data_IF_401008196609
#
_entry.id   IF_401008196609
#
_cell.length_a   1.000
_cell.length_b   1.000
_cell.length_c   1.000
_cell.angle_alpha   90.00
_cell.angle_beta   90.00
_cell.angle_gamma   90.00
#
_symmetry.space_group_name_H-M   'P 1'
#
loop_
_entity.id
_entity.type
_entity.pdbx_description
1 polymer ?
#
# COMPACT_ATOMS: atom_id res chain seq x y z
N UNK A 1 -24.44 -12.63 19.89
CA UNK A 1 -22.89 -11.76 19.64
C UNK A 1 -23.17 -11.54 18.10
N UNK A 2 -23.00 -10.23 17.77
CA UNK A 2 -22.73 -9.99 16.44
C UNK A 2 -21.27 -9.91 16.21
N UNK A 3 -20.12 -10.66 14.86
CA UNK A 3 -19.33 -10.20 14.47
C UNK A 3 -19.23 -9.74 13.28
N UNK A 4 -18.54 -9.12 12.88
CA UNK A 4 -17.56 -8.48 11.73
C UNK A 4 -15.99 -9.12 11.04
N UNK A 5 -15.91 -9.47 10.09
CA UNK A 5 -14.62 -9.20 9.51
C UNK A 5 -13.98 -8.50 8.51
N UNK A 6 -13.18 -8.65 8.67
CA UNK A 6 -12.46 -7.58 7.90
C UNK A 6 -11.08 -8.43 7.37
N UNK A 7 -10.98 -8.41 5.74
CA UNK A 7 -9.68 -9.01 4.96
C UNK A 7 -9.11 -7.79 4.53
N UNK A 8 -7.52 -7.81 4.73
CA UNK A 8 -6.80 -6.74 4.48
C UNK A 8 -5.72 -7.26 3.02
N UNK A 9 -5.82 -7.37 1.86
CA UNK A 9 -5.75 -8.36 0.78
C UNK A 9 -4.63 -7.47 -0.19
N UNK A 10 -3.30 -7.79 -0.26
CA UNK A 10 -2.10 -7.67 -1.42
C UNK A 10 -1.89 -8.58 -1.97
N UNK A 11 -1.13 -8.65 -3.00
CA UNK A 11 -0.39 -9.29 -4.06
C UNK A 11 -0.25 -10.50 -3.82
N UNK A 12 1.06 -10.86 -2.37
CA UNK A 12 1.22 -12.11 -1.75
C UNK A 12 1.03 -12.01 -0.74
N UNK A 13 0.33 -11.69 0.33
CA UNK A 13 0.05 -11.84 1.81
C UNK A 13 -1.54 -10.99 2.11
N UNK A 14 -2.43 -11.83 2.94
CA UNK A 14 -3.29 -10.94 3.34
C UNK A 14 -3.68 -11.27 4.45
N UNK A 15 -4.44 -10.87 5.12
CA UNK A 15 -4.70 -10.61 6.44
C UNK A 15 -6.06 -10.37 6.95
N UNK A 16 -6.41 -11.57 7.48
CA UNK A 16 -7.97 -11.51 8.26
C UNK A 16 -8.23 -11.45 9.63
N UNK A 17 -9.42 -9.90 10.46
CA UNK A 17 -9.32 -10.42 11.39
C UNK A 17 -10.95 -10.41 11.56
N UNK A 18 -11.49 -10.95 12.58
CA UNK A 18 -12.60 -10.55 13.15
C UNK A 18 -13.15 -10.21 14.27
N UNK A 19 -13.78 -9.36 14.58
CA UNK A 19 -13.93 -8.15 16.08
C UNK A 19 -16.01 -8.77 16.10
N UNK A 20 -15.79 -8.60 17.62
CA UNK A 20 -16.73 -8.89 18.11
C UNK A 20 -17.82 -7.40 18.29
N UNK A 21 -18.96 -7.41 18.67
CA UNK A 21 -19.53 -6.14 18.60
C UNK A 21 -19.41 -4.76 19.85
N UNK A 22 -18.54 -5.29 20.61
CA UNK A 22 -17.93 -4.19 21.21
C UNK A 22 -16.68 -3.64 20.89
N UNK A 23 -15.74 -3.95 19.05
CA UNK A 23 -14.99 -3.77 18.83
C UNK A 23 -13.62 -4.30 19.06
N UNK A 24 -13.89 -5.27 20.05
CA UNK A 24 -12.72 -6.25 20.19
C UNK A 24 -12.58 -7.62 19.29
N UNK A 25 -10.62 -7.30 18.84
CA UNK A 25 -10.20 -8.27 18.18
C UNK A 25 -10.55 -10.21 18.52
N UNK A 26 -11.33 -10.89 18.43
CA UNK A 26 -11.78 -12.37 18.92
C UNK A 26 -10.67 -13.27 17.91
N UNK A 27 -10.66 -12.94 17.09
CA UNK A 27 -9.75 -13.96 15.49
C UNK A 27 -8.62 -12.81 14.84
N UNK A 28 -7.97 -13.63 14.28
CA UNK A 28 -6.85 -12.83 13.49
C UNK A 28 -5.97 -14.48 12.81
N UNK A 29 -6.02 -14.37 11.46
CA UNK A 29 -5.38 -14.93 10.62
C UNK A 29 -4.63 -14.38 9.48
N UNK A 30 -3.66 -15.13 8.93
CA UNK A 30 -3.02 -14.40 7.73
C UNK A 30 -3.59 -15.34 6.46
N UNK A 31 -3.55 -15.34 5.39
CA UNK A 31 -3.25 -15.97 4.41
C UNK A 31 -2.53 -16.04 2.80
N UNK A 32 -2.21 -16.46 1.88
CA UNK A 32 -1.67 -15.70 0.78
C UNK A 32 -2.38 -14.84 0.13
N UNK A 33 -2.00 -14.09 -0.71
CA UNK A 33 -2.25 -13.19 -1.43
C UNK A 33 -3.64 -12.91 -2.33
N UNK A 34 -4.50 -12.02 -2.10
CA UNK A 34 -5.95 -12.48 -2.50
C UNK A 34 -6.45 -11.25 -4.18
N UNK A 35 -5.28 -10.78 -4.46
CA UNK A 35 -5.70 -9.91 -5.48
C UNK A 35 -5.79 -10.47 -7.31
N UNK A 36 -6.83 -10.66 -7.26
CA UNK A 36 -7.76 -11.40 -8.39
C UNK A 36 -7.02 -10.89 -9.51
N UNK A 37 -6.26 -10.33 -9.96
CA UNK A 37 -5.38 -9.60 -11.63
C UNK A 37 -4.55 -11.11 -11.75
N UNK A 38 -4.06 -11.57 -9.76
CA UNK A 38 -3.18 -12.51 -10.46
C UNK A 38 -3.56 -14.11 -10.39
N UNK A 39 -4.32 -14.20 -9.52
CA UNK A 39 -5.17 -15.40 -9.40
C UNK A 39 -6.33 -15.99 -9.40
N UNK A 40 -6.67 -15.07 -10.06
CA UNK A 40 -8.25 -15.18 -10.59
C UNK A 40 -9.53 -15.00 -9.39
N UNK A 41 -10.34 -15.02 -9.79
CA UNK A 41 -12.07 -14.21 -8.84
C UNK A 41 -12.25 -15.66 -8.00
N UNK A 42 -12.27 -17.03 -8.46
CA UNK A 42 -12.24 -18.35 -8.19
C UNK A 42 -11.23 -18.31 -6.91
N UNK A 43 -10.31 -18.11 -7.40
CA UNK A 43 -9.57 -18.59 -5.80
C UNK A 43 -8.96 -17.51 -5.27
N UNK A 44 -9.34 -16.40 -5.13
CA UNK A 44 -9.40 -15.30 -4.36
C UNK A 44 -10.57 -15.36 -3.45
N UNK A 45 -12.17 -15.57 -3.84
CA UNK A 45 -13.16 -16.22 -3.29
C UNK A 45 -12.91 -17.50 -2.12
N UNK A 46 -12.12 -18.55 -2.45
CA UNK A 46 -11.37 -19.84 -1.84
C UNK A 46 -10.68 -19.23 -1.18
N UNK A 47 -9.51 -18.28 -1.35
CA UNK A 47 -8.66 -17.62 0.17
C UNK A 47 -9.64 -17.08 0.84
N UNK A 48 -10.11 -16.26 0.42
CA UNK A 48 -10.93 -15.66 1.86
C UNK A 48 -11.78 -16.60 2.40
N UNK A 49 -13.05 -17.79 1.82
CA UNK A 49 -13.31 -17.95 2.73
C UNK A 49 -12.61 -18.94 3.41
N UNK A 50 -11.37 -19.94 3.35
CA UNK A 50 -10.48 -20.09 3.97
C UNK A 50 -9.61 -19.58 5.36
N UNK A 51 -9.64 -18.73 5.04
CA UNK A 51 -8.83 -17.50 6.21
C UNK A 51 -10.24 -17.29 7.37
N UNK A 52 -11.48 -17.12 6.68
CA UNK A 52 -12.62 -17.08 7.65
C UNK A 52 -12.99 -18.19 8.69
N UNK A 53 -12.75 -19.22 7.50
CA UNK A 53 -13.06 -20.92 8.27
C UNK A 53 -12.25 -20.87 9.96
N UNK A 54 -11.26 -20.58 9.31
CA UNK A 54 -9.75 -21.01 9.97
C UNK A 54 -10.06 -20.30 11.34
N UNK A 55 -10.15 -18.85 11.15
CA UNK A 55 -10.27 -17.68 12.07
C UNK A 55 -11.19 -18.02 13.23
N UNK A 56 -12.61 -18.27 12.48
CA UNK A 56 -13.72 -18.73 13.55
C UNK A 56 -13.65 -19.90 14.10
N UNK A 57 -12.63 -21.25 13.82
CA UNK A 57 -12.23 -22.15 14.33
C UNK A 57 -11.46 -22.15 15.43
N UNK A 58 -10.36 -21.20 15.40
CA UNK A 58 -9.18 -20.58 16.38
C UNK A 58 -9.69 -20.19 17.02
N UNK A 59 -11.26 -19.17 17.02
CA UNK A 59 -11.78 -18.57 17.98
C UNK A 59 -12.99 -19.29 18.46
N UNK A 60 -13.36 -20.33 18.30
CA UNK A 60 -14.47 -21.31 18.57
C UNK A 60 -15.97 -20.52 18.43
N UNK A 61 -15.77 -19.94 17.47
CA UNK A 61 -16.89 -19.47 16.94
C UNK A 61 -17.52 -20.54 15.84
N UNK A 62 -18.89 -20.73 16.09
CA UNK A 62 -19.12 -22.23 15.17
C UNK A 62 -19.43 -21.20 13.73
N UNK A 63 -19.05 -22.54 12.88
CA UNK A 63 -19.04 -22.14 10.92
C UNK A 63 -20.68 -21.92 10.57
N UNK A 64 -21.18 -22.40 11.70
CA UNK A 64 -23.36 -21.38 11.66
C UNK A 64 -23.37 -20.18 11.44
N UNK A 65 -22.10 -19.92 12.60
CA UNK A 65 -22.72 -18.31 12.89
C UNK A 65 -21.96 -17.46 12.09
N UNK A 66 -22.73 -17.05 10.87
CA UNK A 66 -22.26 -16.17 9.99
C UNK A 66 -22.04 -14.61 10.58
N UNK A 67 -20.69 -14.52 9.86
CA UNK A 67 -20.40 -12.82 10.47
C UNK A 67 -21.56 -11.92 9.79
N UNK A 68 -22.04 -10.80 11.03
CA UNK A 68 -22.87 -9.95 10.15
C UNK A 68 -22.44 -9.11 9.09
N UNK A 69 -21.36 -8.74 8.71
CA UNK A 69 -20.76 -8.54 7.50
C UNK A 69 -19.12 -8.55 7.23
N UNK A 70 -18.62 -8.75 6.13
CA UNK A 70 -17.12 -9.55 5.78
C UNK A 70 -16.55 -7.66 5.27
N UNK A 71 -15.32 -7.28 5.98
CA UNK A 71 -15.19 -6.21 5.06
C UNK A 71 -14.05 -6.86 4.23
N UNK A 72 -13.76 -6.52 2.61
CA UNK A 72 -12.50 -6.65 1.70
C UNK A 72 -12.01 -5.38 1.07
N UNK A 73 -10.68 -5.22 2.22
CA UNK A 73 -9.82 -4.40 1.03
C UNK A 73 -9.04 -4.86 0.53
N UNK A 74 -9.17 -5.21 -0.73
CA UNK A 74 -7.93 -5.73 -1.50
C UNK A 74 -7.27 -5.21 -2.73
N UNK A 75 -6.22 -5.78 -3.06
CA UNK A 75 -5.41 -4.94 -4.30
C UNK A 75 -6.07 -5.67 -5.61
N UNK A 76 -6.56 -4.33 -6.04
CA UNK A 76 -7.56 -4.90 -7.53
C UNK A 76 -8.47 -4.43 -7.42
N UNK A 77 -9.16 -4.33 -6.45
CA UNK A 77 -10.72 -4.25 -6.47
C UNK A 77 -10.54 -2.61 -6.61
N UNK A 78 -10.78 -1.99 -7.30
CA UNK A 78 -10.87 -0.47 -8.34
C UNK A 78 -12.08 -0.47 -8.76
N UNK A 79 -12.20 -1.74 -9.17
CA UNK A 79 -13.96 -0.98 -10.14
C UNK A 79 -15.03 -2.30 -9.81
N UNK A 80 -16.28 -1.14 -9.56
CA UNK A 80 -17.26 -2.15 -8.75
C UNK A 80 -17.75 -3.07 -9.66
N UNK A 81 -17.81 -3.48 -10.86
CA UNK A 81 -18.06 -4.51 -11.46
C UNK A 81 -16.86 -5.37 -11.34
N UNK A 82 -15.85 -5.68 -11.33
CA UNK A 82 -15.14 -6.89 -10.82
C UNK A 82 -15.67 -7.03 -9.15
N UNK A 83 -15.68 -6.36 -8.48
CA UNK A 83 -15.95 -6.23 -6.75
C UNK A 83 -17.43 -6.96 -6.54
N UNK A 84 -18.12 -6.57 -7.30
CA UNK A 84 -19.58 -7.20 -7.34
C UNK A 84 -19.20 -8.53 -7.88
N UNK A 85 -18.92 -9.00 -8.80
CA UNK A 85 -18.83 -10.38 -9.42
C UNK A 85 -17.66 -11.06 -8.36
N UNK A 86 -16.72 -11.16 -7.74
CA UNK A 86 -15.99 -11.08 -6.65
C UNK A 86 -16.94 -11.35 -5.42
N UNK A 87 -17.82 -10.15 -4.97
CA UNK A 87 -18.77 -10.77 -3.84
C UNK A 87 -19.79 -12.12 -4.60
N UNK A 88 -20.39 -11.96 -5.49
CA UNK A 88 -21.16 -12.94 -6.10
C UNK A 88 -21.05 -14.17 -6.28
N UNK A 89 -19.57 -14.67 -6.60
CA UNK A 89 -18.38 -15.69 -6.44
C UNK A 89 -18.57 -16.11 -4.45
N UNK A 90 -18.28 -15.37 -3.90
CA UNK A 90 -18.21 -15.56 -2.26
C UNK A 90 -19.73 -15.79 -2.13
N UNK A 91 -20.79 -15.15 -2.25
CA UNK A 91 -21.99 -15.65 -1.97
C UNK A 91 -22.37 -16.31 -2.70
N UNK A 92 -22.26 -16.98 -3.69
CA UNK A 92 -22.62 -18.10 -3.98
C UNK A 92 -22.25 -19.12 -3.73
N UNK A 93 -20.54 -19.70 -3.66
CA UNK A 93 -19.74 -20.80 -3.37
C UNK A 93 -19.59 -20.76 -1.93
N UNK A 94 -19.86 -19.91 -1.16
CA UNK A 94 -19.44 -19.87 0.69
C UNK A 94 -20.72 -19.09 1.04
N UNK A 95 -21.66 -19.51 1.02
CA UNK A 95 -23.02 -18.86 1.61
C UNK A 95 -22.98 -18.71 3.47
N UNK A 96 -22.25 -19.70 3.89
CA UNK A 96 -22.50 -19.58 5.70
C UNK A 96 -20.85 -18.58 6.13
N UNK A 97 -20.26 -17.85 5.00
CA UNK A 97 -19.27 -16.82 5.86
C UNK A 97 -19.80 -16.11 6.40
N UNK A 98 -20.54 -15.33 5.65
CA UNK A 98 -21.19 -13.60 6.38
C UNK A 98 -22.32 -13.73 5.51
N UNK A 99 -23.25 -12.57 6.13
CA UNK A 99 -24.59 -11.91 5.72
C UNK A 99 -24.44 -11.35 4.58
N UNK A 100 -23.42 -10.10 4.59
CA UNK A 100 -23.63 -9.31 4.26
C UNK A 100 -21.82 -9.50 4.00
N UNK A 101 -21.53 -8.57 2.54
CA UNK A 101 -20.34 -7.75 2.31
C UNK A 101 -20.15 -7.13 1.76
N UNK A 102 -18.93 -6.16 2.01
CA UNK A 102 -18.26 -4.53 1.52
C UNK A 102 -16.97 -5.08 0.57
N UNK A 103 -17.32 -4.45 -0.62
CA UNK A 103 -15.73 -5.14 -1.25
C UNK A 103 -15.43 -3.22 -1.50
N UNK A 104 -13.73 -3.58 -1.82
CA UNK A 104 -13.26 -1.98 -1.98
C UNK A 104 -12.06 -2.14 -2.26
N UNK A 105 -11.16 -1.40 -2.84
CA UNK A 105 -9.86 -1.01 -2.48
C UNK A 105 -9.49 -1.06 -1.84
N UNK A 106 -7.58 -1.61 -1.20
CA UNK A 106 -6.93 -1.68 -0.22
C UNK A 106 -6.38 0.24 0.50
N UNK A 107 -6.16 1.20 -0.51
CA UNK A 107 -6.22 2.09 -0.28
C UNK A 107 -7.36 2.96 0.46
N UNK A 108 -8.58 2.18 -0.01
CA UNK A 108 -9.77 2.83 1.12
C UNK A 108 -9.71 2.04 2.50
N UNK A 109 -9.87 0.87 2.76
CA UNK A 109 -9.50 0.14 4.43
C UNK A 109 -8.26 0.68 4.73
N UNK A 110 -6.90 1.28 4.34
CA UNK A 110 -5.78 2.06 4.71
C UNK A 110 -6.54 3.40 5.27
N UNK A 111 -7.35 4.05 4.65
CA UNK A 111 -7.88 5.22 5.14
C UNK A 111 -8.70 5.03 6.21
N UNK A 112 -9.77 3.86 5.91
CA UNK A 112 -10.76 3.30 6.94
C UNK A 112 -10.15 3.28 8.52
N UNK A 113 -8.85 3.23 8.38
CA UNK A 113 -8.10 2.82 9.46
C UNK A 113 -8.04 3.53 10.59
N UNK A 114 -7.92 4.48 9.90
CA UNK A 114 -7.00 6.03 10.35
C UNK A 114 -8.33 7.20 11.12
N UNK A 115 -8.92 7.08 10.28
CA UNK A 115 -10.02 8.19 9.72
C UNK A 115 -10.79 7.88 9.66
N UNK A 116 -12.34 8.36 10.17
CA UNK A 116 -13.95 8.29 9.63
C UNK A 116 -13.90 9.36 8.08
N UNK A 117 -13.13 10.46 8.61
CA UNK A 117 -13.34 11.66 7.46
C UNK A 117 -13.05 11.28 6.01
N UNK A 118 -12.18 10.71 6.22
CA UNK A 118 -11.14 10.84 5.00
C UNK A 118 -10.15 10.73 5.46
N UNK A 119 -8.89 11.24 4.28
CA UNK A 119 -7.87 11.26 3.74
C UNK A 119 -6.89 10.92 3.11
N UNK A 120 -5.74 11.01 3.01
CA UNK A 120 -4.95 10.54 2.14
C UNK A 120 -4.04 9.43 2.47
N UNK A 121 -4.11 8.17 1.21
CA UNK A 121 -2.88 7.00 1.18
C UNK A 121 -1.87 7.42 0.67
N UNK A 122 -0.63 6.39 0.88
CA UNK A 122 -0.10 6.84 -0.24
C UNK A 122 0.51 5.18 0.29
N UNK A 123 0.42 4.23 -0.85
CA UNK A 123 0.84 2.80 -0.80
C UNK A 123 2.41 2.70 -1.48
N UNK A 124 3.21 2.43 -0.84
CA UNK A 124 4.75 1.86 -1.54
C UNK A 124 5.16 0.49 -0.64
N UNK A 125 4.75 -0.49 -1.34
CA UNK A 125 4.53 -2.16 -1.21
C UNK A 125 5.18 -2.44 -2.50
N UNK A 126 5.18 -4.08 -2.59
CA UNK A 126 5.47 -4.55 -3.98
C UNK A 126 4.55 -3.22 -5.41
N UNK A 127 3.99 -2.62 -5.23
CA UNK A 127 3.89 -1.29 -6.21
C UNK A 127 3.79 -0.23 -5.47
N UNK A 128 3.24 0.60 -6.01
CA UNK A 128 2.59 1.75 -5.56
C UNK A 128 1.16 2.49 -5.89
N UNK A 129 0.57 3.11 -5.12
CA UNK A 129 -0.49 3.71 -5.34
C UNK A 129 -0.60 5.02 -4.39
N UNK A 130 -1.43 6.07 -4.83
CA UNK A 130 -1.95 7.54 -3.92
C UNK A 130 -3.51 7.51 -4.24
N UNK A 131 -4.20 7.48 -3.04
CA UNK A 131 -5.60 7.84 -2.96
C UNK A 131 -5.59 8.38 -1.85
N UNK A 132 -6.40 9.88 -2.40
CA UNK A 132 -7.15 10.91 -1.58
C UNK A 132 -8.84 10.26 -1.64
N UNK A 133 -9.18 10.64 -0.01
CA UNK A 133 -10.83 10.30 -0.32
C UNK A 133 -11.51 11.36 0.64
N UNK A 134 -11.97 11.83 0.36
CA UNK A 134 -12.92 13.57 1.02
C UNK A 134 -13.94 13.13 1.65
N UNK A 135 -14.57 13.68 2.63
CA UNK A 135 -15.16 13.44 3.65
C UNK A 135 -17.05 13.07 2.51
N UNK A 136 -17.18 13.58 1.77
CA UNK A 136 -17.93 13.75 0.78
C UNK A 136 -18.46 12.30 -0.56
N UNK A 137 -17.16 11.25 0.17
CA UNK A 137 -17.19 10.23 -0.93
C UNK A 137 -16.26 10.66 -2.15
N UNK A 138 -15.93 11.80 -2.38
CA UNK A 138 -15.00 11.86 -3.99
C UNK A 138 -13.66 11.31 -3.50
N UNK A 139 -13.42 10.92 -4.51
CA UNK A 139 -11.47 9.67 -4.56
C UNK A 139 -10.80 11.16 -5.54
N UNK A 140 -9.85 11.36 -5.40
CA UNK A 140 -9.00 11.36 -6.51
C UNK A 140 -7.47 10.24 -6.24
N UNK A 141 -6.89 9.88 -7.70
CA UNK A 141 -5.86 9.03 -7.75
C UNK A 141 -4.61 9.61 -8.26
N UNK A 142 -3.54 8.80 -7.83
CA UNK A 142 -2.59 8.99 -8.77
C UNK A 142 -1.16 7.30 -8.53
N UNK A 143 -0.97 6.92 -10.03
CA UNK A 143 -0.50 5.63 -10.08
C UNK A 143 -1.74 4.57 -9.72
N UNK A 144 -1.05 3.70 -9.28
CA UNK A 144 -2.05 2.10 -8.96
C UNK A 144 -2.03 1.64 -10.22
N UNK A 145 -1.69 1.92 -11.09
CA UNK A 145 -1.60 1.09 -12.51
C UNK A 145 -0.74 -0.27 -12.61
N UNK A 146 -0.31 -0.68 -11.95
CA UNK A 146 0.49 -1.74 -12.27
C UNK A 146 2.09 -1.17 -13.02
N UNK A 147 2.65 -2.89 -12.67
CA UNK A 147 4.25 -2.41 -13.02
C UNK A 147 4.77 -2.49 -14.68
N UNK A 148 3.44 -2.72 -15.28
CA UNK A 148 3.50 -2.46 -17.02
C UNK A 148 3.07 -0.83 -17.47
N UNK A 149 2.68 -0.21 -16.23
CA UNK A 149 2.47 1.07 -16.30
C UNK A 149 2.26 2.43 -15.75
N UNK A 150 3.32 1.87 -14.57
CA UNK A 150 4.21 2.81 -13.48
C UNK A 150 4.18 2.18 -12.44
N UNK A 151 3.89 2.01 -10.87
CA UNK A 151 4.56 1.51 -9.67
C UNK A 151 5.39 2.46 -9.29
N UNK A 152 5.95 3.87 -10.36
CA UNK A 152 6.63 4.20 -9.54
C UNK A 152 7.28 4.26 -8.27
N UNK A 153 8.21 4.83 -7.81
CA UNK A 153 8.80 4.40 -6.24
C UNK A 153 8.33 3.19 -5.22
N UNK A 154 7.61 2.31 -6.16
CA UNK A 154 7.29 0.75 -5.17
C UNK A 154 8.29 -0.37 -5.42
N UNK A 155 8.46 -1.14 -5.01
CA UNK A 155 9.28 -2.05 -4.72
C UNK A 155 10.32 -2.82 -5.72
N UNK A 156 9.22 -3.05 -7.05
CA UNK A 156 9.29 -3.19 -8.23
C UNK A 156 10.16 -2.66 -9.08
N UNK A 157 9.50 -1.03 -9.07
CA UNK A 157 10.36 -0.51 -9.68
C UNK A 157 11.41 0.13 -9.50
N UNK A 158 11.70 -0.30 -8.07
CA UNK A 158 13.05 0.31 -7.24
C UNK A 158 14.13 -0.94 -8.21
N UNK A 159 13.38 -2.32 -8.10
CA UNK A 159 14.04 -3.17 -8.55
C UNK A 159 14.25 -3.38 -9.92
N UNK A 160 13.66 -2.99 -11.05
CA UNK A 160 13.76 -2.58 -12.37
C UNK A 160 14.79 -1.46 -12.67
N UNK A 161 14.67 -0.89 -11.66
CA UNK A 161 15.67 0.62 -11.89
C UNK A 161 17.14 0.40 -11.58
N UNK A 162 17.21 -0.61 -10.49
CA UNK A 162 18.41 -0.93 -10.02
C UNK A 162 18.94 -1.62 -11.67
N UNK A 163 18.73 -2.78 -12.33
CA UNK A 163 18.53 -3.15 -13.02
C UNK A 163 19.04 -2.90 -14.36
N UNK A 164 18.29 -1.66 -14.56
CA UNK A 164 18.17 -1.51 -15.96
C UNK A 164 19.37 -0.21 -15.94
N UNK A 165 19.55 0.53 -14.82
CA UNK A 165 20.75 1.22 -14.59
C UNK A 165 22.15 0.21 -15.09
N UNK A 166 22.11 -0.99 -14.28
CA UNK A 166 23.23 -1.75 -14.42
C UNK A 166 23.82 -2.22 -16.07
N UNK A 167 21.88 -2.38 -16.84
CA UNK A 167 22.59 -3.21 -18.19
C UNK A 167 22.76 -1.82 -19.38
N UNK A 168 22.00 -0.69 -18.64
CA UNK A 168 22.65 0.57 -19.81
C UNK A 168 24.19 1.07 -19.41
N UNK A 169 24.75 0.75 -18.51
CA UNK A 169 25.68 1.09 -17.87
C UNK A 169 26.75 -0.19 -19.07
N UNK A 170 26.65 -1.30 -18.61
CA UNK A 170 27.19 -2.12 -19.62
C UNK A 170 26.96 -2.68 -20.79
N UNK A 171 25.88 -1.77 -21.36
CA UNK A 171 25.48 -1.52 -22.87
C UNK A 171 26.54 -0.21 -23.24
N UNK A 172 26.94 0.50 -23.19
CA UNK A 172 27.54 1.48 -23.20
C UNK A 172 26.74 2.71 -23.94
N UNK A 173 24.81 2.22 -23.46
CA UNK A 173 23.66 2.95 -23.54
C UNK A 173 23.37 4.46 -22.66
N UNK A 174 23.70 4.48 -21.37
CA UNK A 174 23.88 5.51 -20.50
C UNK A 174 24.46 5.28 -19.56
N UNK A 175 25.55 5.90 -19.34
CA UNK A 175 26.01 6.00 -18.17
C UNK A 175 25.56 5.99 -16.60
N UNK A 176 26.17 5.16 -15.91
CA UNK A 176 25.46 5.25 -14.18
C UNK A 176 26.37 6.09 -13.51
N UNK A 177 25.55 6.78 -12.57
CA UNK A 177 25.82 8.19 -12.02
C UNK A 177 27.14 7.24 -11.27
N UNK A 178 27.07 6.36 -10.38
CA UNK A 178 28.22 5.44 -9.52
C UNK A 178 28.29 3.99 -10.14
N UNK A 179 29.03 3.22 -9.13
CA UNK A 179 29.55 2.13 -9.43
C UNK A 179 28.74 0.66 -9.56
N UNK A 180 28.82 0.31 -10.35
CA UNK A 180 27.58 -0.71 -10.62
C UNK A 180 27.64 -2.65 -10.33
N UNK A 181 28.97 -2.64 -9.93
CA UNK A 181 29.26 -3.62 -9.34
C UNK A 181 28.74 -4.49 -8.62
N UNK A 182 28.45 -3.48 -7.52
CA UNK A 182 27.54 -4.09 -6.41
C UNK A 182 26.49 -4.40 -6.24
N UNK A 183 26.05 -3.80 -7.06
CA UNK A 183 24.35 -3.77 -7.49
C UNK A 183 24.42 -5.08 -8.48
N UNK A 184 25.30 -5.20 -9.20
CA UNK A 184 25.05 -6.10 -10.79
C UNK A 184 25.09 -7.30 -9.78
N UNK A 185 26.69 -7.78 -8.23
CA UNK A 185 26.75 -9.08 -7.31
C UNK A 185 25.32 -9.24 -7.07
N UNK A 186 24.32 -8.42 -6.15
CA UNK A 186 23.27 -8.79 -6.09
C UNK A 186 22.07 -9.07 -6.63
N UNK A 187 22.00 -8.29 -7.83
CA UNK A 187 21.41 -9.16 -9.09
C UNK A 187 21.59 -10.83 -9.57
N UNK A 188 22.66 -10.91 -9.93
CA UNK A 188 23.23 -12.26 -9.98
C UNK A 188 23.09 -13.64 -8.85
N UNK A 189 22.81 -12.51 -7.58
CA UNK A 189 22.76 -13.46 -6.64
C UNK A 189 21.35 -13.73 -6.04
N UNK A 190 20.08 -12.41 -6.75
CA UNK A 190 19.05 -12.54 -6.31
C UNK A 190 18.60 -13.53 -7.42
N UNK A 191 18.92 -13.53 -8.53
CA UNK A 191 17.92 -14.29 -9.69
C UNK A 191 18.63 -15.87 -10.05
N UNK A 192 19.89 -16.06 -9.52
CA UNK A 192 20.73 -17.09 -9.66
C UNK A 192 21.18 -16.94 -11.25
N UNK A 193 22.06 -15.89 -11.83
CA UNK A 193 22.20 -15.74 -12.56
C UNK A 193 24.30 -15.22 -12.84
N UNK A 194 24.68 -15.63 -14.01
CA UNK A 194 25.64 -14.96 -14.37
C UNK A 194 26.09 -13.82 -15.37
N UNK A 195 25.25 -13.88 -16.38
CA UNK A 195 25.25 -13.06 -17.14
C UNK A 195 24.09 -12.15 -17.56
N UNK A 196 24.10 -11.49 -18.38
CA UNK A 196 22.43 -10.35 -18.49
C UNK A 196 21.47 -11.21 -19.03
N UNK A 197 21.85 -12.11 -20.11
CA UNK A 197 21.48 -12.98 -20.68
C UNK A 197 20.36 -14.03 -19.93
N UNK A 198 21.09 -14.14 -19.34
CA UNK A 198 20.45 -15.69 -18.39
C UNK A 198 18.94 -14.56 -17.49
N UNK A 199 19.17 -13.42 -16.89
CA UNK A 199 18.12 -12.93 -16.24
C UNK A 199 16.73 -12.27 -17.35
N UNK A 200 17.33 -12.88 -19.05
CA UNK A 200 15.69 -12.86 -19.45
C UNK A 200 14.53 -13.79 -19.23
N UNK A 201 14.94 -14.44 -18.54
CA UNK A 201 14.23 -16.05 -18.31
C UNK A 201 13.32 -15.51 -17.12
N UNK A 202 13.59 -14.51 -16.10
CA UNK A 202 12.89 -14.23 -15.02
C UNK A 202 12.01 -13.16 -15.37
N UNK A 203 12.61 -12.00 -16.40
CA UNK A 203 11.64 -11.05 -17.29
C UNK A 203 10.43 -11.46 -18.09
N UNK A 204 10.58 -12.58 -18.37
CA UNK A 204 9.80 -13.38 -19.67
C UNK A 204 9.15 -14.73 -19.13
N UNK A 205 9.48 -15.70 -19.26
CA UNK A 205 9.27 -17.13 -19.54
C UNK A 205 8.74 -17.54 -18.05
N UNK A 206 9.51 -17.08 -17.00
CA UNK A 206 9.58 -17.30 -15.83
C UNK A 206 8.86 -15.78 -14.54
N UNK A 207 8.22 -14.99 -15.19
CA UNK A 207 8.42 -13.86 -14.80
C UNK A 207 7.04 -14.24 -13.32
N UNK A 208 7.78 -13.39 -12.43
CA UNK A 208 7.31 -13.08 -11.06
C UNK A 208 7.15 -12.30 -10.43
N UNK A 209 6.53 -11.09 -10.54
CA UNK A 209 6.42 -9.47 -9.96
C UNK A 209 7.01 -9.98 -8.27
N UNK A 210 6.17 -10.63 -7.80
CA UNK A 210 6.27 -10.51 -6.39
C UNK A 210 8.27 -10.77 -5.88
N UNK A 211 8.68 -11.88 -6.45
CA UNK A 211 10.08 -12.25 -6.52
C UNK A 211 11.11 -11.20 -7.26
N UNK A 212 10.39 -10.67 -8.23
CA UNK A 212 11.37 -9.92 -8.94
C UNK A 212 11.54 -8.22 -7.88
N UNK A 213 10.68 -7.76 -7.41
CA UNK A 213 10.51 -6.83 -6.22
C UNK A 213 11.24 -7.11 -5.65
N UNK A 214 11.19 -8.33 -4.51
CA UNK A 214 12.22 -8.94 -3.43
C UNK A 214 13.59 -8.45 -3.07
N UNK A 215 14.23 -8.11 -4.84
CA UNK A 215 15.37 -7.56 -5.04
C UNK A 215 15.41 -6.49 -3.90
N UNK A 216 14.75 -5.55 -3.93
CA UNK A 216 14.34 -3.91 -3.69
C UNK A 216 14.88 -4.02 -1.80
N UNK A 217 14.78 -5.36 -1.00
CA UNK A 217 15.33 -5.67 0.14
C UNK A 217 16.46 -5.59 0.43
N UNK A 218 17.50 -6.39 -0.54
CA UNK A 218 18.72 -6.26 -0.45
C UNK A 218 19.62 -5.06 -1.50
N UNK A 219 18.49 -3.88 -2.11
CA UNK A 219 18.96 -2.72 -2.53
C UNK A 219 18.80 -1.78 -1.33
N UNK A 220 17.91 -2.21 -0.25
CA UNK A 220 17.73 -1.20 1.01
C UNK A 220 18.51 -1.51 1.94
N UNK A 221 19.29 -2.44 2.10
CA UNK A 221 20.53 -3.25 3.06
C UNK A 221 21.69 -2.29 2.40
N UNK A 222 21.97 -2.55 0.73
CA UNK A 222 23.35 -1.61 0.29
C UNK A 222 23.24 -0.30 0.89
N UNK A 223 22.06 0.61 0.51
CA UNK A 223 21.91 1.56 0.64
C UNK A 223 22.16 2.03 2.34
N UNK A 224 21.75 1.65 3.18
CA UNK A 224 21.76 1.78 4.43
C UNK A 224 23.44 1.46 4.48
N UNK A 225 24.18 0.60 4.35
CA UNK A 225 25.18 0.13 4.15
C UNK A 225 26.41 1.10 3.35
N UNK A 226 25.97 2.06 2.64
CA UNK A 226 26.39 3.22 2.16
C UNK A 226 26.27 3.25 0.56
N UNK A 227 26.40 1.92 0.09
CA UNK A 227 26.03 2.51 -1.43
C UNK A 227 25.33 3.04 -2.32
N UNK A 228 26.29 3.93 -3.04
CA UNK A 228 25.74 5.11 -3.44
C UNK A 228 24.60 5.05 -4.23
N UNK A 229 24.77 3.57 -5.10
CA UNK A 229 23.63 3.53 -6.23
C UNK A 229 22.62 3.30 -5.72
N UNK A 230 22.41 2.41 -5.09
CA UNK A 230 21.53 2.39 -4.28
C UNK A 230 20.98 3.17 -3.33
N UNK A 231 21.64 4.15 -2.56
CA UNK A 231 20.81 5.39 -1.45
C UNK A 231 20.30 6.32 -2.97
N UNK A 232 21.12 6.26 -3.94
CA UNK A 232 20.28 7.08 -5.23
C UNK A 232 19.10 6.76 -5.95
N UNK A 233 18.95 5.35 -5.88
CA UNK A 233 17.40 5.14 -6.36
C UNK A 233 16.83 5.61 -5.43
N UNK A 234 16.66 4.87 -3.81
CA UNK A 234 15.56 5.40 -3.20
C UNK A 234 15.27 6.59 -3.15
N UNK A 235 16.36 7.94 -2.91
CA UNK A 235 16.15 8.84 -3.16
C UNK A 235 15.07 9.24 -4.36
N UNK A 236 15.21 8.71 -5.48
CA UNK A 236 14.43 8.86 -6.62
C UNK A 236 13.11 8.39 -6.14
N UNK A 237 12.93 7.05 -5.81
CA UNK A 237 11.60 6.86 -5.06
C UNK A 237 11.00 7.54 -4.32
N UNK A 238 11.53 8.39 -3.49
CA UNK A 238 11.22 9.32 -2.75
C UNK A 238 10.70 10.31 -2.96
N UNK A 239 11.16 10.86 -4.44
CA UNK A 239 10.69 11.91 -5.14
C UNK A 239 9.53 11.31 -6.43
N UNK A 240 9.41 10.37 -6.61
CA UNK A 240 8.02 10.10 -7.57
C UNK A 240 6.47 9.74 -6.44
N UNK A 241 7.18 9.14 -4.81
CA UNK A 241 6.16 8.82 -4.10
C UNK A 241 5.38 10.34 -3.48
N UNK A 242 6.41 11.39 -3.73
CA UNK A 242 6.01 13.15 -3.28
C UNK A 242 5.67 13.39 -4.28
N UNK A 243 5.41 13.21 -5.32
CA UNK A 243 4.61 13.39 -6.83
C UNK A 243 3.94 13.44 -6.90
N UNK A 244 3.51 11.68 -6.73
CA UNK A 244 1.97 11.05 -6.78
C UNK A 244 1.39 11.55 -5.92
N UNK A 245 1.91 12.19 -4.35
CA UNK A 245 1.06 12.99 -3.67
C UNK A 245 0.87 14.22 -3.58
N UNK A 246 1.55 14.86 -4.40
CA UNK A 246 1.49 16.35 -5.25
C UNK A 246 0.05 16.59 -5.85
N UNK A 247 0.33 15.19 -6.91
CA UNK A 247 -0.85 15.25 -7.79
C UNK A 247 -2.42 15.05 -7.78
N UNK A 248 -2.63 14.93 -6.10
CA UNK A 248 -4.00 14.79 -5.91
C UNK A 248 -4.27 16.00 -5.28
N UNK A 249 -3.15 16.58 -3.98
CA UNK A 249 -3.12 17.78 -3.36
C UNK A 249 -4.39 18.61 -3.78
N UNK A 250 -4.19 19.17 -4.82
CA UNK A 250 -5.48 20.44 -5.28
C UNK A 250 -6.91 20.12 -5.09
N UNK A 251 -7.04 18.51 -4.95
CA UNK A 251 -8.41 17.79 -4.79
C UNK A 251 -8.93 17.46 -3.27
N UNK A 252 -7.91 18.19 -2.57
CA UNK A 252 -8.27 18.02 -0.97
C UNK A 252 -9.41 19.24 -0.35
N UNK A 253 -10.24 18.08 0.01
CA UNK A 253 -11.33 18.91 0.81
C UNK A 253 -10.89 20.00 2.23
N UNK A 254 -11.30 21.19 2.54
CA UNK A 254 -11.14 22.09 3.38
C UNK A 254 -11.00 21.36 4.94
N UNK A 255 -12.27 20.31 4.71
CA UNK A 255 -12.01 20.05 6.23
C UNK A 255 -11.50 18.83 6.78
N UNK A 256 -10.56 18.04 5.98
CA UNK A 256 -9.19 17.31 5.68
C UNK A 256 -8.01 18.13 6.23
N UNK A 257 -7.83 19.58 6.07
CA UNK A 257 -6.75 20.28 6.75
C UNK A 257 -7.37 21.75 7.81
N UNK A 258 -8.55 21.42 8.59
CA UNK A 258 -9.04 22.42 9.47
C UNK A 258 -7.99 21.98 10.55
N UNK A 259 -7.23 21.25 10.85
CA UNK A 259 -6.17 21.41 11.79
C UNK A 259 -4.74 21.59 11.88
N UNK A 260 -4.60 22.47 10.54
CA UNK A 260 -3.23 22.84 9.79
C UNK A 260 -2.84 22.02 9.13
N UNK A 261 -3.31 20.48 9.23
CA UNK A 261 -2.60 19.54 8.76
C UNK A 261 -3.05 18.31 7.96
N UNK A 262 -2.76 17.88 6.84
CA UNK A 262 -3.80 16.43 6.28
C UNK A 262 -2.83 15.43 6.91
N UNK A 263 -3.30 14.28 7.28
CA UNK A 263 -3.18 12.88 7.30
C UNK A 263 -2.85 12.19 6.29
N UNK A 264 -1.81 11.56 6.15
CA UNK A 264 -1.03 10.63 5.07
C UNK A 264 -0.91 9.29 5.52
N UNK A 265 -1.61 8.43 5.20
CA UNK A 265 -1.34 7.29 5.72
C UNK A 265 -0.48 6.55 5.16
N UNK A 266 0.59 6.21 5.32
CA UNK A 266 1.65 5.30 4.65
C UNK A 266 1.80 3.96 4.73
N UNK A 267 1.55 3.15 3.55
CA UNK A 267 1.55 2.02 3.89
C UNK A 267 2.43 1.04 2.64
N UNK A 268 2.82 -0.20 3.16
CA UNK A 268 3.40 -0.73 2.50
C UNK A 268 5.18 -0.74 2.86
N UNK A 269 6.02 -2.29 2.63
CA UNK A 269 7.30 -2.25 2.93
C UNK A 269 8.60 -1.45 3.05
N UNK A 270 8.08 -0.49 1.74
CA UNK A 270 9.21 0.58 1.36
C UNK A 270 9.48 1.33 1.88
N UNK A 271 8.31 1.67 2.73
CA UNK A 271 8.48 2.83 3.78
C UNK A 271 9.27 2.53 5.17
N UNK A 272 9.44 1.08 5.66
CA UNK A 272 10.64 1.01 6.24
C UNK A 272 11.85 1.94 5.77
N UNK A 273 12.09 1.84 4.90
CA UNK A 273 13.55 2.35 4.05
C UNK A 273 13.20 3.89 4.25
N UNK A 274 12.34 4.92 4.99
CA UNK A 274 11.73 6.05 5.18
C UNK A 274 12.92 7.07 4.62
N UNK A 275 14.21 7.25 6.02
CA UNK A 275 15.27 7.88 6.14
C UNK A 275 16.21 8.07 4.61
N UNK A 276 15.75 6.40 3.64
CA UNK A 276 16.65 7.01 2.18
C UNK A 276 16.02 7.57 1.24
N UNK A 277 14.55 7.66 1.52
CA UNK A 277 13.80 8.24 0.81
C UNK A 277 13.45 9.75 1.22
N UNK A 278 13.65 9.63 2.12
CA UNK A 278 13.33 11.29 2.86
C UNK A 278 13.75 12.37 2.42
N UNK A 279 15.18 12.43 1.59
CA UNK A 279 15.71 13.63 0.98
C UNK A 279 14.73 14.18 -0.51
N UNK A 280 14.33 12.95 -1.18
CA UNK A 280 14.12 13.03 -2.56
C UNK A 280 12.40 13.37 -2.10
N UNK A 281 11.64 12.40 -0.89
CA UNK A 281 10.35 13.64 -1.12
C UNK A 281 10.41 14.76 0.07
N UNK A 282 10.69 14.99 0.86
CA UNK A 282 11.03 16.36 0.94
C UNK A 282 12.15 17.56 -0.32
N UNK A 283 12.79 17.07 -0.63
CA UNK A 283 12.95 18.16 -1.96
C UNK A 283 11.99 18.55 -2.93
N UNK A 284 11.14 16.91 -3.47
CA UNK A 284 9.88 17.47 -3.75
C UNK A 284 9.08 17.77 -3.66
N UNK A 285 8.31 17.74 -2.29
CA UNK A 285 7.54 18.69 -2.01
C UNK A 285 7.96 20.11 -2.04
N UNK A 286 8.83 20.60 -1.63
CA UNK A 286 9.14 22.19 -1.64
C UNK A 286 9.18 22.56 -3.08
N UNK A 287 9.11 21.62 -4.14
CA UNK A 287 8.97 22.32 -5.10
C UNK A 287 7.56 22.95 -5.45
N UNK A 288 6.43 23.01 -4.57
CA UNK A 288 5.16 23.25 -4.86
C UNK A 288 4.72 24.20 -3.42
N UNK A 289 4.07 25.04 -3.64
CA UNK A 289 3.44 25.68 -2.72
C UNK A 289 2.27 24.70 -1.88
N UNK A 290 2.12 24.20 -0.12
CA UNK A 290 1.42 23.48 0.34
C UNK A 290 0.84 24.15 1.49
N UNK A 291 -0.25 24.59 1.42
CA UNK A 291 -1.05 25.70 2.62
C UNK A 291 -0.81 25.48 3.89
N UNK A 292 -0.90 23.90 3.87
CA UNK A 292 -1.12 22.81 4.81
C UNK A 292 -0.08 21.82 5.27
N UNK A 293 0.15 21.15 6.49
CA UNK A 293 1.55 20.50 6.73
C UNK A 293 0.70 18.96 6.42
N UNK A 294 1.80 18.00 6.18
CA UNK A 294 1.29 16.46 6.04
C UNK A 294 1.55 15.80 6.92
N UNK A 295 0.74 15.22 7.78
CA UNK A 295 1.31 14.23 9.31
C UNK A 295 1.26 12.81 8.12
N UNK A 296 2.49 12.91 8.00
CA UNK A 296 2.71 11.30 7.61
C UNK A 296 2.89 10.08 8.98
N UNK A 297 1.75 8.96 8.65
CA UNK A 297 1.54 8.49 9.59
C UNK A 297 2.10 6.65 8.99
N UNK A 298 2.15 5.86 9.98
CA UNK A 298 2.07 4.32 9.96
C UNK A 298 1.28 3.76 10.70
N UNK A 299 0.45 2.93 9.64
CA UNK A 299 -0.45 1.85 10.92
C UNK A 299 0.03 1.04 12.12
N UNK A 300 -0.66 0.96 13.20
CA UNK A 300 -0.49 0.34 14.35
C UNK A 300 -1.05 -1.03 14.23
N UNK A 301 -1.91 -0.80 13.86
CA UNK A 301 -2.92 -2.00 13.47
C UNK A 301 -3.22 -2.60 11.86
N UNK A 302 -3.11 -3.96 11.67
CA UNK A 302 -3.39 -3.94 10.43
C UNK A 302 -4.93 -3.33 9.92
N UNK A 303 -4.86 -2.93 8.58
CA UNK A 303 -5.74 -2.12 7.61
C UNK A 303 -6.82 -3.26 7.57
N UNK A 304 -6.76 -4.11 7.56
CA UNK A 304 -8.06 -5.26 8.34
C UNK A 304 -9.44 -5.03 9.27
N UNK A 305 -8.60 -4.19 10.28
CA UNK A 305 -9.49 -3.13 10.93
C UNK A 305 -10.10 -2.12 10.24
N UNK A 306 -9.83 -1.34 9.23
CA UNK A 306 -10.54 -0.55 8.37
C UNK A 306 -11.45 -1.37 7.52
N UNK A 307 -11.21 -2.66 6.93
CA UNK A 307 -12.48 -3.26 6.24
C UNK A 307 -13.25 -4.01 7.16
N UNK A 308 -12.99 -4.10 8.67
CA UNK A 308 -14.29 -4.18 9.76
C UNK A 308 -14.79 -2.82 9.87
N UNK A 309 -14.19 -1.29 9.73
CA UNK A 309 -14.65 -0.59 10.27
C UNK A 309 -16.13 -0.41 8.99
N UNK A 310 -15.21 -0.54 7.97
CA UNK A 310 -16.53 -0.55 6.68
C UNK A 310 -17.42 -1.32 6.51
N UNK A 311 -17.47 -2.97 7.22
CA UNK A 311 -17.73 -3.38 7.38
C UNK A 311 -19.39 -3.46 8.47
N UNK A 312 -19.01 -2.81 9.58
CA UNK A 312 -19.47 -2.21 10.59
C UNK A 312 -20.66 -0.92 10.24
N UNK A 313 -20.15 -0.19 9.31
CA UNK A 313 -20.44 1.32 9.26
C UNK A 313 -21.69 1.34 7.52
N UNK A 314 -21.32 -0.65 6.96
CA UNK A 314 -22.51 -0.22 5.78
C UNK A 314 -23.37 -1.28 6.59
N UNK A 315 -23.67 -2.16 7.56
CA UNK A 315 -24.42 -2.47 8.20
C UNK A 315 -25.07 -1.67 9.59
N UNK A 316 -24.98 0.08 9.06
CA UNK A 316 -25.22 1.09 10.04
C UNK A 316 -25.10 0.57 11.79
N UNK A 317 -24.45 0.09 11.90
CA UNK A 317 -23.72 -0.76 13.33
C UNK A 317 -22.48 0.39 13.96
N UNK A 318 -22.64 0.79 15.03
CA UNK A 318 -21.78 1.68 15.62
C UNK A 318 -20.60 0.98 16.41
N UNK A 319 -19.75 0.47 16.15
CA UNK A 319 -18.91 -0.37 16.15
C UNK A 319 -17.83 0.35 17.01
N UNK A 320 -17.61 -0.01 18.21
CA UNK A 320 -16.46 0.97 18.98
C UNK A 320 -14.99 1.07 18.44
N UNK A 321 -14.55 2.33 18.02
CA UNK A 321 -13.25 2.34 17.70
C UNK A 321 -12.67 3.62 18.10
N UNK A 322 -11.36 3.49 18.57
CA UNK A 322 -10.31 4.71 19.18
C UNK A 322 -9.48 4.73 17.69
N UNK A 323 -9.57 5.94 16.66
CA UNK A 323 -8.55 6.17 15.65
C UNK A 323 -7.15 6.47 16.08
N UNK A 324 -7.31 6.62 16.98
CA UNK A 324 -5.98 7.60 17.69
C UNK A 324 -4.67 6.50 17.85
N UNK A 325 -5.42 5.58 18.34
CA UNK A 325 -4.78 4.13 18.64
C UNK A 325 -3.91 3.25 17.45
N UNK A 326 -4.67 3.29 16.42
CA UNK A 326 -4.61 2.77 15.05
C UNK A 326 -3.48 3.28 14.24
N UNK A 327 -2.44 4.18 14.50
CA UNK A 327 -1.47 4.92 13.78
C UNK A 327 -0.23 5.06 14.60
N UNK A 328 0.31 5.53 14.17
CA UNK A 328 2.06 6.10 15.06
C UNK A 328 2.21 7.40 13.98
N UNK A 329 2.97 8.48 14.20
CA UNK A 329 3.11 9.59 13.42
C UNK A 329 4.37 9.59 13.66
N UNK A 330 5.32 9.29 12.06
CA UNK A 330 6.76 9.17 12.19
C UNK A 330 7.24 10.09 11.40
N UNK A 331 6.55 10.77 10.51
CA UNK A 331 7.16 12.28 10.41
C UNK A 331 5.82 13.44 10.44
N UNK A 332 6.50 14.59 10.40
CA UNK A 332 5.58 15.67 9.98
C UNK A 332 6.03 16.83 9.17
N UNK A 333 5.62 16.93 7.53
CA UNK A 333 5.96 18.13 7.06
C UNK A 333 5.36 19.01 7.35
N UNK A 334 6.54 20.17 7.14
CA UNK A 334 5.95 21.57 7.21
C UNK A 334 6.80 22.16 6.03
N UNK A 335 6.04 23.15 5.15
CA UNK A 335 6.22 24.08 4.39
C UNK A 335 7.33 25.10 4.87
N UNK A 336 8.98 25.01 4.77
CA UNK A 336 9.70 26.10 5.27
C UNK A 336 9.26 27.30 5.17
N UNK A 337 9.30 28.44 4.92
CA UNK A 337 8.62 29.84 4.56
C UNK A 337 10.15 29.98 3.88
N UNK A 338 10.67 29.90 2.67
CA UNK A 338 11.41 30.10 1.84
C UNK A 338 11.37 32.08 1.35
N UNK A 339 11.36 32.32 2.67
CA UNK A 339 11.83 34.00 3.07
C UNK A 339 12.89 34.04 2.54
N UNK A 340 13.11 35.05 1.29
CA UNK A 340 14.50 35.76 1.16
C UNK A 340 14.76 36.29 2.07
N UNK A 341 16.25 36.88 1.51
CA UNK A 341 16.83 37.74 2.77
C UNK A 341 16.82 38.89 3.06
N UNK A 342 15.45 39.46 2.34
CA UNK A 342 14.21 40.80 3.22
C UNK A 342 13.56 40.12 3.88
N UNK A 343 13.07 38.48 4.42
CA UNK A 343 11.83 38.34 4.77
C UNK A 343 10.45 38.38 3.98
N UNK A 344 10.50 38.32 2.64
CA UNK A 344 9.27 38.17 1.34
C UNK A 344 9.57 36.81 1.15
N UNK A 345 8.03 35.94 0.66
CA UNK A 345 7.56 34.83 0.53
C UNK A 345 8.25 34.98 -1.18
N UNK A 346 9.11 33.78 -1.26
CA UNK A 346 9.31 33.49 -2.37
C UNK A 346 7.97 32.45 -3.15
N UNK A 347 7.33 32.91 -3.88
CA UNK A 347 6.88 32.17 -4.68
C UNK A 347 6.90 30.95 -6.08
#
# INVERSE_FOLDING_TARGET
>A
MKFFGGVEGGATHSKLIICNERGEQVASTTGLGTNHWLSGIPECARRIADMVERAKDEAGIPLSNRLACLGLSLSGCEQESTNKELEEVIRNTYPDIAEAFVVCSDTIGSICVASKLGGLVVISGTGSNTLLRNPDGSTCSCGGWGSMLGDEGGAWWLSHRAIKTVYDEMDNFAKSPYPINYVWDLIKQHFNVETRVDLLEHCYARYNKPFFASLCKKLAVAAKDGDQLCMQLFKEAGKALAKSTKAVLPKVHSSLVESGELMVVCVGSVWNSWELMREGFIKELNTTNIPFGLKLVKTTKTMAYGAVYLAADATQFDLPRCYEDNYETFHLYKQSLILNGNGNKIY
#
